data_IF_276825896318
#
_entry.id   IF_276825896318
#
_cell.length_a   1.000
_cell.length_b   1.000
_cell.length_c   1.000
_cell.angle_alpha   90.00
_cell.angle_beta   90.00
_cell.angle_gamma   90.00
#
_symmetry.space_group_name_H-M   'P 1'
#
loop_
_entity.id
_entity.type
_entity.pdbx_description
1 polymer ?
#
# COMPACT_ATOMS: atom_id res chain seq x y z
N UNK A 1 -8.72 0.43 4.62
CA UNK A 1 -7.92 -0.76 5.30
C UNK A 1 -7.02 0.13 6.23
N UNK A 2 -6.41 -0.51 7.32
CA UNK A 2 -5.59 0.17 8.42
C UNK A 2 -4.75 -1.26 8.38
N UNK A 3 -3.56 -1.15 8.33
CA UNK A 3 -2.64 -2.45 9.13
C UNK A 3 -1.49 -1.62 10.51
N UNK A 4 -1.13 -2.55 11.22
CA UNK A 4 -0.59 -2.25 12.40
C UNK A 4 1.06 -2.30 12.24
N UNK A 5 1.54 -2.25 10.89
CA UNK A 5 2.90 -2.50 10.52
C UNK A 5 3.79 -1.23 10.62
N UNK A 6 5.19 -0.96 10.40
CA UNK A 6 5.84 0.15 10.26
C UNK A 6 5.50 1.49 10.04
N UNK A 7 4.46 1.09 8.85
CA UNK A 7 4.78 2.48 7.77
C UNK A 7 5.03 2.15 6.55
N UNK A 8 5.45 2.42 5.59
CA UNK A 8 6.01 3.11 4.32
C UNK A 8 6.49 4.38 4.15
N UNK A 9 8.12 3.79 3.74
CA UNK A 9 8.88 4.80 4.16
C UNK A 9 8.73 5.83 2.72
N UNK A 10 8.76 7.45 2.63
CA UNK A 10 8.45 8.68 1.38
C UNK A 10 8.97 7.89 0.21
N UNK A 11 9.77 7.39 0.17
CA UNK A 11 11.15 7.01 -1.20
C UNK A 11 10.62 5.63 -1.86
N UNK A 12 9.71 4.77 -0.42
CA UNK A 12 8.92 3.37 -1.11
C UNK A 12 7.10 4.16 -1.58
N UNK A 13 6.44 5.14 -1.38
CA UNK A 13 5.31 5.43 -1.33
C UNK A 13 4.55 5.68 -2.90
N UNK A 14 5.99 5.81 -3.77
CA UNK A 14 5.56 6.32 -5.31
C UNK A 14 5.51 4.93 -5.73
N UNK A 15 5.97 4.02 -5.46
CA UNK A 15 6.65 2.74 -5.91
C UNK A 15 6.20 1.72 -5.25
N UNK A 16 5.51 1.65 -4.49
CA UNK A 16 5.13 0.37 -3.83
C UNK A 16 3.40 -0.22 -4.82
N UNK A 17 3.03 0.70 -5.98
CA UNK A 17 2.05 0.08 -7.16
C UNK A 17 2.86 -0.13 -8.34
N UNK A 18 4.07 -0.15 -8.47
CA UNK A 18 4.86 -0.69 -9.27
C UNK A 18 4.80 -2.03 -9.33
N UNK A 19 4.71 -2.77 -10.35
CA UNK A 19 5.07 -4.65 -10.96
C UNK A 19 6.08 -5.03 -9.99
N UNK A 20 6.37 -5.82 -9.55
CA UNK A 20 7.70 -6.70 -9.15
C UNK A 20 8.48 -5.31 -7.80
N UNK A 21 7.77 -4.72 -7.54
CA UNK A 21 8.53 -3.43 -6.28
C UNK A 21 8.14 -3.93 -5.09
N UNK A 22 9.52 -4.19 -4.47
CA UNK A 22 9.59 -4.40 -2.83
C UNK A 22 10.47 -3.46 -2.35
N UNK A 23 9.87 -2.95 -1.24
CA UNK A 23 10.74 -2.51 0.06
C UNK A 23 11.68 -3.26 0.43
N UNK A 24 13.19 -2.70 1.16
CA UNK A 24 13.84 -3.78 1.54
C UNK A 24 13.38 -4.46 2.80
N UNK A 25 12.90 -3.42 3.62
CA UNK A 25 11.96 -4.27 4.54
C UNK A 25 10.63 -4.86 4.78
N UNK A 26 10.44 -5.13 3.64
CA UNK A 26 9.14 -6.32 3.42
C UNK A 26 10.39 -7.05 2.64
N UNK A 27 11.72 -7.58 2.64
CA UNK A 27 12.40 -9.31 2.29
C UNK A 27 12.60 -9.30 3.46
N UNK A 28 12.75 -9.01 4.52
CA UNK A 28 13.20 -9.63 5.92
C UNK A 28 11.81 -10.69 6.32
N UNK A 29 10.64 -10.58 5.86
CA UNK A 29 9.63 -11.07 6.72
C UNK A 29 9.58 -12.48 5.41
N UNK A 30 9.83 -13.37 5.79
CA UNK A 30 9.99 -15.03 5.46
C UNK A 30 8.74 -15.67 4.56
N UNK A 31 7.54 -14.86 4.60
CA UNK A 31 6.74 -15.02 3.39
C UNK A 31 5.94 -14.22 2.54
N UNK A 32 7.34 -13.32 2.00
CA UNK A 32 6.94 -12.49 0.90
C UNK A 32 6.45 -12.45 -0.33
N UNK A 33 4.70 -12.21 -0.36
CA UNK A 33 4.79 -12.14 -2.15
C UNK A 33 5.37 -11.50 -3.40
N UNK A 34 4.91 -11.61 -4.68
CA UNK A 34 5.72 -11.15 -5.74
C UNK A 34 5.91 -9.62 -5.84
N UNK A 35 5.24 -8.91 -4.53
CA UNK A 35 5.05 -7.55 -5.33
C UNK A 35 4.08 -6.89 -6.50
N UNK A 36 3.29 -7.49 -6.20
CA UNK A 36 2.10 -7.50 -7.28
C UNK A 36 1.12 -7.33 -7.28
N UNK A 37 0.51 -7.57 -5.72
CA UNK A 37 -0.96 -7.58 -4.97
C UNK A 37 -0.98 -5.84 -5.30
N UNK A 38 -0.51 -5.08 -4.87
CA UNK A 38 -1.14 -3.50 -4.63
C UNK A 38 -1.23 -2.96 -6.40
N UNK A 39 -0.24 -3.60 -7.16
CA UNK A 39 0.09 -3.11 -8.56
C UNK A 39 -1.83 -3.77 -9.31
N UNK A 40 -1.94 -5.09 -9.05
CA UNK A 40 -3.16 -5.55 -9.37
C UNK A 40 -4.34 -4.93 -8.95
N UNK A 41 -4.32 -4.62 -7.45
CA UNK A 41 -5.50 -3.82 -7.35
C UNK A 41 -5.81 -2.13 -7.55
N UNK A 42 -4.48 -1.64 -7.85
CA UNK A 42 -4.58 -0.21 -8.17
C UNK A 42 -5.19 -0.41 -9.59
N UNK A 43 -4.84 -1.47 -10.50
CA UNK A 43 -5.12 -1.43 -11.68
C UNK A 43 -6.66 -2.05 -11.95
N UNK A 44 -7.07 -2.72 -11.51
CA UNK A 44 -8.28 -3.17 -11.19
C UNK A 44 -9.43 -2.03 -10.71
N UNK A 45 -8.83 -0.77 -9.38
CA UNK A 45 -9.70 -0.08 -9.14
C UNK A 45 -9.88 1.53 -9.97
N UNK A 46 -8.64 1.04 -10.83
CA UNK A 46 -9.18 2.31 -12.20
C UNK A 46 -9.54 1.78 -13.16
N UNK A 47 -9.80 0.61 -13.23
CA UNK A 47 -10.25 -0.13 -14.76
C UNK A 47 -12.21 0.38 -14.35
N UNK A 48 -11.99 -0.02 -12.89
CA UNK A 48 -14.01 0.47 -12.17
C UNK A 48 -13.93 2.04 -12.57
N UNK A 49 -13.34 3.19 -12.50
CA UNK A 49 -12.84 4.31 -12.76
C UNK A 49 -13.12 5.32 -11.17
N UNK A 50 -12.28 4.64 -10.59
CA UNK A 50 -11.63 4.67 -9.49
C UNK A 50 -9.95 4.58 -9.59
N UNK A 51 -9.64 5.02 -8.23
CA UNK A 51 -8.51 4.60 -7.61
C UNK A 51 -7.66 4.26 -6.40
N UNK A 52 -6.47 3.68 -6.22
CA UNK A 52 -6.01 3.03 -4.87
C UNK A 52 -4.94 3.77 -4.55
N UNK A 53 -4.81 4.31 -3.25
CA UNK A 53 -4.03 5.56 -2.52
C UNK A 53 -3.36 4.91 -1.59
N UNK A 54 -2.39 4.96 -1.36
CA UNK A 54 -1.68 4.67 0.15
C UNK A 54 -1.07 5.90 0.97
N UNK A 55 -1.28 5.86 2.29
CA UNK A 55 -0.90 6.85 2.91
C UNK A 55 -0.36 6.09 4.54
N UNK A 56 0.95 6.69 5.47
CA UNK A 56 0.74 6.50 6.72
C UNK A 56 -0.44 7.13 7.78
N UNK A 57 -0.46 6.08 8.53
CA UNK A 57 -1.15 6.23 9.47
C UNK A 57 -0.91 7.69 10.60
N UNK A 58 -1.55 8.56 11.04
CA UNK A 58 -1.07 9.68 11.69
C UNK A 58 0.07 9.49 12.67
N UNK A 59 0.91 10.31 12.84
CA UNK A 59 2.04 9.94 14.13
C UNK A 59 1.35 9.68 15.58
N UNK A 60 1.43 9.05 15.74
CA UNK A 60 0.70 9.19 17.49
C UNK A 60 -0.92 7.75 17.35
N UNK A 61 -1.08 7.20 16.23
CA UNK A 61 -1.94 5.85 16.50
C UNK A 61 -1.60 4.65 17.09
N UNK A 62 -0.55 4.04 17.10
CA UNK A 62 0.50 3.29 17.32
C UNK A 62 1.60 3.39 17.58
N UNK A 63 2.13 2.36 18.43
CA UNK A 63 3.98 2.80 18.67
C UNK A 63 4.19 2.53 17.52
N UNK A 64 3.67 2.05 16.34
CA UNK A 64 4.58 1.39 14.85
C UNK A 64 3.96 2.38 13.89
N UNK A 65 3.04 3.37 14.14
CA UNK A 65 3.01 3.82 12.34
C UNK A 65 2.51 3.41 11.19
N UNK A 66 1.86 2.24 11.39
CA UNK A 66 1.29 1.45 10.42
C UNK A 66 0.70 2.53 9.01
N UNK A 67 0.54 1.29 7.61
CA UNK A 67 0.17 2.54 6.64
C UNK A 67 -1.69 1.83 6.30
N UNK A 68 -2.51 3.13 5.87
CA UNK A 68 -3.54 3.41 5.67
C UNK A 68 -3.57 3.04 3.90
N UNK A 69 -4.43 2.32 3.45
CA UNK A 69 -5.27 1.67 1.95
C UNK A 69 -6.16 2.48 1.94
N UNK A 70 -6.53 3.09 0.68
CA UNK A 70 -8.06 3.81 0.58
C UNK A 70 -8.23 3.63 -0.61
N UNK A 71 -9.38 3.11 -1.14
CA UNK A 71 -10.14 2.57 -2.12
C UNK A 71 -11.79 3.25 -2.53
N UNK A 72 -11.30 4.24 -3.84
CA UNK A 72 -12.38 5.03 -3.62
C UNK A 72 -12.90 4.08 -5.12
N UNK A 73 -13.85 4.59 -5.51
CA UNK A 73 -15.36 4.00 -6.73
C UNK A 73 -15.80 5.30 -6.67
N UNK A 74 -16.25 5.28 -7.74
CA UNK A 74 -17.08 6.29 -8.28
C UNK A 74 -18.80 5.34 -8.12
N UNK A 75 -19.54 6.21 -6.84
CA UNK A 75 -20.97 5.88 -7.06
C UNK A 75 -21.81 6.04 -8.04
N UNK A 76 -22.86 5.34 -8.48
CA UNK A 76 -23.48 5.31 -9.50
C UNK A 76 -24.93 6.10 -9.07
#
# INVERSE_FOLDING_TARGET
>A
MEDTGPGIPPEHMVRIFDRFYRAEEARTRAGGGTGLGLSIARDLTRAQGGDLHAENAPQGAKSSGGAVFRLRLPVR
#
